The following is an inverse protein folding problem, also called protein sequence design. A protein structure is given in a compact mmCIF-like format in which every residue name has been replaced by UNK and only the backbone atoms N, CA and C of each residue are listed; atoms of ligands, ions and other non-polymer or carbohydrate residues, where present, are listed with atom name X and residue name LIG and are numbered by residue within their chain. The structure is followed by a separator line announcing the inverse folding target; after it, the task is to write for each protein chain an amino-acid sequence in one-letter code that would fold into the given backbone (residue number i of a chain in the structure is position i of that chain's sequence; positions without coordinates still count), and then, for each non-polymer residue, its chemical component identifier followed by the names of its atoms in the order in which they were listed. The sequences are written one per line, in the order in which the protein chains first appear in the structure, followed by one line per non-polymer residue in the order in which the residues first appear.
data_IF_399988646330
#
_entry.id   IF_399988646330
#
_cell.length_a   1.000
_cell.length_b   1.000
_cell.length_c   1.000
_cell.angle_alpha   90.00
_cell.angle_beta   90.00
_cell.angle_gamma   90.00
#
_symmetry.space_group_name_H-M   'P 1'
#
loop_
_entity.id
_entity.type
_entity.pdbx_description
1 polymer ?
#
# COMPACT_ATOMS: atom_id res chain seq x y z
N UNK A 1 17.66 -8.12 -28.26
CA UNK A 1 16.35 -8.46 -27.87
C UNK A 1 15.50 -9.28 -28.48
N UNK A 2 14.95 -10.22 -27.46
CA UNK A 2 13.76 -10.64 -28.43
C UNK A 2 12.95 -10.58 -29.27
N UNK A 3 12.30 -11.05 -29.84
CA UNK A 3 10.69 -9.87 -30.56
C UNK A 3 9.80 -10.30 -29.14
N UNK A 4 8.93 -9.19 -29.10
CA UNK A 4 7.67 -8.86 -28.00
C UNK A 4 6.83 -9.94 -28.98
N UNK A 5 6.00 -10.84 -27.79
CA UNK A 5 5.59 -11.64 -28.44
C UNK A 5 4.14 -10.92 -28.99
N UNK A 6 3.16 -11.74 -29.41
CA UNK A 6 1.66 -11.45 -30.14
C UNK A 6 0.90 -11.09 -28.76
N UNK A 7 0.87 -12.38 -28.27
CA UNK A 7 0.41 -12.80 -26.89
C UNK A 7 1.25 -12.95 -25.77
N UNK A 8 0.48 -13.03 -24.50
CA UNK A 8 1.16 -13.15 -22.88
C UNK A 8 -0.13 -14.07 -21.96
N UNK A 9 1.06 -14.72 -21.40
CA UNK A 9 -0.14 -15.17 -20.01
C UNK A 9 -0.26 -14.16 -18.68
N UNK A 10 -1.46 -13.84 -18.35
CA UNK A 10 -2.06 -12.97 -17.24
C UNK A 10 -2.95 -14.00 -16.75
N UNK A 11 -2.29 -13.25 -14.71
CA UNK A 11 -3.88 -13.79 -14.10
C UNK A 11 -4.45 -13.15 -13.77
N UNK A 12 -5.80 -13.26 -13.91
CA UNK A 12 -7.12 -12.70 -14.33
C UNK A 12 -8.06 -13.25 -13.71
N UNK A 13 -9.29 -12.32 -13.81
CA UNK A 13 -10.81 -12.40 -13.60
C UNK A 13 -11.79 -12.01 -14.90
N UNK A 14 -12.65 -13.21 -15.06
CA UNK A 14 -13.35 -12.82 -16.35
C UNK A 14 -14.84 -12.29 -16.03
N UNK A 15 -15.13 -12.19 -14.65
CA UNK A 15 -16.56 -11.79 -14.23
C UNK A 15 -16.03 -11.41 -12.88
N UNK A 16 -16.51 -10.46 -12.52
CA UNK A 16 -16.55 -10.10 -10.69
C UNK A 16 -17.11 -11.85 -9.73
N UNK A 17 -15.01 -11.83 -9.05
CA UNK A 17 -15.12 -13.23 -8.53
C UNK A 17 -13.98 -13.30 -7.45
N UNK A 18 -14.37 -14.79 -6.96
CA UNK A 18 -13.68 -14.27 -5.78
C UNK A 18 -11.90 -15.16 -5.83
N UNK A 19 -10.95 -14.97 -5.17
CA UNK A 19 -9.70 -15.54 -5.80
C UNK A 19 -9.69 -16.59 -5.90
N UNK A 20 -10.57 -18.11 -5.68
CA UNK A 20 -11.10 -19.22 -6.20
C UNK A 20 -11.14 -19.46 -7.59
N UNK A 21 -11.63 -18.09 -8.25
CA UNK A 21 -12.43 -18.02 -9.59
C UNK A 21 -11.03 -17.49 -10.61
N UNK A 22 -9.74 -17.00 -10.00
CA UNK A 22 -8.91 -16.33 -10.70
C UNK A 22 -8.37 -17.49 -11.56
N UNK A 23 -7.72 -17.22 -12.84
CA UNK A 23 -7.07 -17.99 -13.79
C UNK A 23 -5.84 -17.51 -14.50
N UNK A 24 -4.72 -18.01 -14.58
CA UNK A 24 -4.24 -17.85 -15.98
C UNK A 24 -4.95 -17.80 -17.03
N UNK A 25 -4.69 -16.77 -17.50
CA UNK A 25 -5.15 -16.73 -19.59
C UNK A 25 -4.40 -16.47 -20.38
N UNK A 26 -4.39 -16.76 -21.53
CA UNK A 26 -3.55 -16.00 -22.78
C UNK A 26 -4.55 -14.78 -22.97
N UNK A 27 -3.95 -13.64 -23.45
CA UNK A 27 -4.03 -12.56 -23.72
C UNK A 27 -3.09 -11.46 -24.72
N UNK A 28 -3.41 -10.49 -25.85
CA UNK A 28 -3.03 -9.79 -26.24
C UNK A 28 -1.67 -9.17 -25.05
N UNK A 29 -0.40 -8.68 -25.65
CA UNK A 29 0.36 -7.87 -25.42
C UNK A 29 -0.18 -6.55 -25.77
N UNK A 30 -0.17 -5.53 -24.55
CA UNK A 30 -0.21 -4.18 -24.71
C UNK A 30 0.70 -3.66 -25.99
N UNK A 31 0.15 -2.96 -26.65
CA UNK A 31 0.86 -1.92 -27.60
C UNK A 31 1.22 -0.71 -27.31
N UNK A 32 2.16 -0.06 -27.12
CA UNK A 32 2.44 1.40 -26.97
C UNK A 32 1.44 1.97 -27.70
N UNK A 33 0.78 3.29 -27.55
CA UNK A 33 -0.44 3.62 -28.09
C UNK A 33 -0.43 5.26 -27.57
N UNK A 34 0.74 5.59 -26.80
CA UNK A 34 0.65 7.23 -26.68
C UNK A 34 2.41 7.20 -26.52
N UNK A 35 2.58 8.83 -26.72
CA UNK A 35 3.91 8.82 -26.93
C UNK A 35 4.67 8.77 -25.12
N UNK A 36 3.64 8.86 -24.29
CA UNK A 36 4.22 8.93 -22.56
C UNK A 36 4.24 6.98 -22.48
N UNK A 37 3.76 6.17 -22.54
CA UNK A 37 3.49 4.52 -22.72
C UNK A 37 5.28 4.25 -22.75
N UNK A 38 5.16 3.54 -21.83
CA UNK A 38 6.46 2.38 -21.15
C UNK A 38 5.80 0.70 -21.38
N UNK A 39 6.47 0.46 -22.17
CA UNK A 39 5.98 -1.30 -22.00
C UNK A 39 7.26 -2.34 -21.59
N UNK A 40 6.80 -2.99 -20.32
CA UNK A 40 7.67 -3.55 -19.38
C UNK A 40 7.36 -4.85 -19.00
N UNK A 41 8.83 -5.84 -19.39
CA UNK A 41 8.66 -6.47 -19.20
C UNK A 41 8.71 -7.18 -17.84
N UNK A 42 7.59 -8.30 -17.41
CA UNK A 42 7.40 -7.50 -15.64
C UNK A 42 8.31 -8.95 -15.19
N UNK A 43 9.06 -8.54 -14.25
CA UNK A 43 9.88 -9.76 -13.08
C UNK A 43 8.88 -10.27 -11.97
N UNK A 44 8.33 -9.32 -11.32
CA UNK A 44 7.67 -9.49 -10.11
C UNK A 44 6.52 -8.42 -9.98
N UNK A 45 5.50 -9.09 -9.72
CA UNK A 45 4.08 -8.14 -9.04
C UNK A 45 3.88 -8.03 -7.88
N UNK A 46 3.58 -7.51 -7.06
CA UNK A 46 3.10 -6.90 -5.71
C UNK A 46 1.37 -6.96 -5.95
N UNK A 47 0.81 -7.97 -5.16
CA UNK A 47 -0.81 -7.93 -4.96
C UNK A 47 -1.28 -7.46 -3.93
N UNK A 48 -2.42 -6.64 -4.00
CA UNK A 48 -2.87 -5.92 -2.95
C UNK A 48 -4.05 -6.18 -2.34
N UNK A 49 -4.44 -6.05 -1.64
CA UNK A 49 -6.32 -5.90 -0.72
C UNK A 49 -7.21 -5.18 -1.98
N UNK A 50 -6.48 -4.24 -2.32
CA UNK A 50 -7.00 -3.45 -2.99
C UNK A 50 -7.89 -4.23 -4.31
N UNK A 51 -6.62 -4.52 -4.79
CA UNK A 51 -6.94 -5.29 -5.95
C UNK A 51 -7.59 -6.39 -6.13
N UNK A 52 -8.12 -7.45 -4.99
CA UNK A 52 -8.58 -8.28 -4.29
C UNK A 52 -10.19 -8.42 -4.64
N UNK A 53 -10.45 -6.71 -3.75
CA UNK A 53 -11.45 -6.12 -3.80
C UNK A 53 -12.24 -5.63 -4.66
N UNK A 54 -11.56 -5.11 -5.56
CA UNK A 54 -11.84 -4.76 -7.16
C UNK A 54 -12.08 -5.81 -8.05
N UNK A 55 -11.89 -6.84 -7.95
CA UNK A 55 -12.02 -8.24 -8.83
C UNK A 55 -13.04 -8.96 -8.22
N UNK A 56 -13.31 -8.75 -6.91
CA UNK A 56 -14.99 -9.21 -6.40
C UNK A 56 -16.27 -8.65 -6.19
N UNK A 57 -16.26 -7.04 -7.00
CA UNK A 57 -16.97 -6.28 -7.40
C UNK A 57 -17.45 -5.78 -6.16
N UNK A 58 -16.54 -5.53 -5.15
CA UNK A 58 -16.81 -4.93 -3.71
C UNK A 58 -17.20 -3.44 -4.13
N UNK A 59 -16.05 -2.57 -4.53
CA UNK A 59 -16.34 -1.45 -4.87
C UNK A 59 -16.81 -0.73 -6.53
N UNK A 60 -17.46 -1.91 -7.21
CA UNK A 60 -17.82 -2.01 -8.41
C UNK A 60 -18.70 -0.69 -9.16
N UNK A 61 -19.67 -0.19 -8.12
CA UNK A 61 -20.51 0.82 -8.49
C UNK A 61 -19.89 2.89 -8.46
N UNK A 62 -18.59 2.49 -7.65
CA UNK A 62 -17.25 3.44 -7.74
C UNK A 62 -16.53 3.45 -8.81
N UNK A 63 -16.12 2.19 -8.90
CA UNK A 63 -14.99 1.93 -9.94
C UNK A 63 -15.51 0.50 -10.72
N UNK A 64 -16.53 0.99 -11.57
CA UNK A 64 -16.71 -0.16 -12.91
C UNK A 64 -15.68 -0.87 -13.60
N UNK A 65 -15.62 -1.89 -13.46
CA UNK A 65 -14.66 -3.23 -14.33
C UNK A 65 -15.04 -3.17 -15.64
N UNK A 66 -14.24 -3.02 -16.43
CA UNK A 66 -14.09 -3.81 -17.81
C UNK A 66 -13.46 -5.39 -17.44
N UNK A 67 -14.04 -6.69 -18.27
CA UNK A 67 -13.39 -7.83 -18.13
C UNK A 67 -12.95 -8.52 -19.76
N UNK A 68 -11.68 -9.21 -19.67
CA UNK A 68 -10.69 -9.83 -18.24
C UNK A 68 -9.98 -8.62 -17.48
N UNK A 69 -10.51 -8.68 -16.17
CA UNK A 69 -9.78 -7.58 -15.13
C UNK A 69 -8.32 -8.55 -14.90
N UNK A 70 -7.19 -8.22 -15.28
CA UNK A 70 -5.64 -8.67 -15.22
C UNK A 70 -5.51 -8.23 -13.45
N UNK A 71 -5.02 -8.64 -12.84
CA UNK A 71 -4.92 -8.69 -11.51
C UNK A 71 -3.45 -7.66 -11.64
N UNK A 72 -3.17 -7.01 -9.90
CA UNK A 72 -2.19 -6.29 -9.36
C UNK A 72 -1.92 -5.09 -10.29
N UNK A 73 -1.58 -3.98 -9.38
CA UNK A 73 -1.28 -2.64 -10.12
C UNK A 73 0.40 -2.18 -9.67
N UNK A 74 1.17 -3.27 -9.47
CA UNK A 74 2.21 -2.57 -8.75
C UNK A 74 2.81 -3.19 -8.97
N UNK A 75 4.41 -3.19 -9.66
CA UNK A 75 5.41 -4.47 -9.74
C UNK A 75 6.98 -3.76 -10.61
N UNK A 76 7.76 -4.89 -10.96
CA UNK A 76 9.26 -4.08 -11.11
C UNK A 76 9.65 -5.38 -12.59
N UNK A 77 10.63 -4.74 -13.41
CA UNK A 77 10.90 -5.37 -14.60
C UNK A 77 11.67 -4.69 -14.97
N UNK A 78 11.68 -4.71 -16.64
CA UNK A 78 12.41 -4.50 -17.71
C UNK A 78 12.04 -3.52 -18.46
N UNK A 79 12.11 -2.36 -18.72
CA UNK A 79 11.56 -1.74 -20.21
C UNK A 79 11.80 -2.49 -22.18
N UNK A 80 11.12 -2.45 -22.02
CA UNK A 80 11.37 -3.49 -23.31
C UNK A 80 10.96 -2.57 -25.03
N UNK A 81 9.91 -1.66 -24.52
CA UNK A 81 9.55 -0.40 -25.22
C UNK A 81 9.15 0.86 -25.08
N UNK A 82 9.19 1.90 -25.55
CA UNK A 82 8.88 2.92 -25.27
C UNK A 82 8.33 4.24 -26.65
N UNK A 83 7.49 4.72 -25.95
CA UNK A 83 6.52 5.64 -26.70
C UNK A 83 7.70 6.71 -27.24
N UNK A 84 7.07 7.74 -28.26
CA UNK A 84 8.17 8.96 -28.73
C UNK A 84 8.44 10.02 -27.76
N UNK A 85 7.69 10.52 -27.07
CA UNK A 85 7.77 11.48 -25.86
C UNK A 85 8.69 11.35 -24.64
N UNK A 86 8.80 9.41 -24.08
CA UNK A 86 9.79 9.04 -22.96
C UNK A 86 11.29 9.57 -23.23
N UNK A 87 11.58 10.23 -21.79
CA UNK A 87 13.07 11.10 -22.23
C UNK A 87 13.76 10.16 -21.16
N UNK A 88 13.31 9.72 -19.81
CA UNK A 88 14.30 9.97 -18.61
C UNK A 88 14.43 8.03 -18.86
N UNK A 89 13.72 7.02 -19.57
CA UNK A 89 13.68 5.90 -19.64
C UNK A 89 14.18 5.28 -20.98
N UNK A 90 15.06 4.38 -21.10
CA UNK A 90 15.37 3.56 -21.68
C UNK A 90 15.31 1.96 -22.26
N UNK A 91 15.03 1.58 -23.05
CA UNK A 91 15.12 0.24 -23.56
C UNK A 91 16.30 -0.21 -22.45
N UNK A 92 16.03 -1.55 -21.95
CA UNK A 92 17.12 -2.14 -21.03
C UNK A 92 16.91 -1.52 -19.62
N UNK A 93 16.07 -0.70 -19.29
CA UNK A 93 16.23 -0.07 -17.85
C UNK A 93 15.58 -1.03 -17.09
N UNK A 94 16.06 -1.17 -16.04
CA UNK A 94 15.04 -2.02 -14.54
C UNK A 94 14.74 -0.86 -14.01
N UNK A 95 13.46 -1.22 -13.84
CA UNK A 95 12.20 0.06 -12.97
C UNK A 95 11.45 -0.79 -12.39
N UNK A 96 10.95 -0.17 -11.50
CA UNK A 96 9.20 -0.17 -10.33
C UNK A 96 8.96 0.59 -10.54
N UNK A 97 7.57 0.17 -10.35
CA UNK A 97 6.04 1.46 -10.45
C UNK A 97 4.77 0.83 -10.31
N UNK A 98 3.90 1.62 -10.39
CA UNK A 98 2.44 1.64 -10.11
C UNK A 98 1.74 1.54 -11.74
N UNK A 99 0.81 1.18 -12.05
CA UNK A 99 -0.50 1.25 -12.99
C UNK A 99 -1.32 2.23 -12.76
N UNK A 100 -1.15 2.90 -11.62
CA UNK A 100 -2.06 3.96 -11.53
C UNK A 100 -1.82 5.46 -11.23
N UNK A 101 -2.74 5.79 -12.36
CA UNK A 101 -2.54 7.60 -12.22
C UNK A 101 -4.01 7.72 -12.16
N UNK A 102 -3.88 9.65 -11.50
CA UNK A 102 -4.97 9.97 -10.43
C UNK A 102 -5.71 10.86 -12.15
N UNK A 103 -7.13 10.09 -12.01
CA UNK A 103 -8.02 9.93 -10.84
C UNK A 103 -8.33 8.44 -11.36
N UNK A 104 -8.59 7.81 -9.94
CA UNK A 104 -8.62 6.19 -9.94
C UNK A 104 -10.08 5.80 -10.66
N UNK A 105 -10.78 7.00 -11.25
CA UNK A 105 -11.78 6.11 -11.90
C UNK A 105 -11.40 6.16 -13.13
N UNK A 106 -10.33 6.26 -13.83
CA UNK A 106 -10.10 6.44 -14.92
C UNK A 106 -9.61 4.75 -14.89
N UNK A 107 -8.53 4.56 -14.18
CA UNK A 107 -7.78 3.21 -14.22
C UNK A 107 -8.75 2.20 -14.02
N UNK A 108 -9.45 2.20 -12.78
CA UNK A 108 -10.08 1.09 -12.74
C UNK A 108 -10.99 1.00 -13.51
N UNK A 109 -11.46 1.51 -14.96
CA UNK A 109 -12.10 1.45 -16.14
C UNK A 109 -11.77 0.86 -17.32
N UNK A 110 -10.50 0.68 -17.59
CA UNK A 110 -10.06 -0.16 -18.59
C UNK A 110 -9.08 -1.22 -18.09
N UNK A 111 -9.84 -2.28 -18.28
CA UNK A 111 -10.00 -3.55 -18.40
C UNK A 111 -8.66 -4.69 -19.18
N UNK A 112 -7.82 -3.46 -19.16
CA UNK A 112 -6.25 -4.46 -19.68
C UNK A 112 -5.05 -3.45 -19.03
N UNK A 113 -5.17 -3.18 -17.97
CA UNK A 113 -4.34 -2.25 -17.32
C UNK A 113 -3.06 -2.99 -16.18
N UNK A 114 -3.76 -4.07 -16.05
CA UNK A 114 -3.12 -4.51 -14.78
C UNK A 114 -1.69 -5.46 -15.36
N UNK A 115 -1.10 -5.95 -13.70
CA UNK A 115 0.47 -6.27 -13.96
C UNK A 115 0.78 -7.23 -13.70
N UNK A 116 -0.07 -8.30 -13.11
CA UNK A 116 0.06 -9.69 -12.79
C UNK A 116 0.26 -10.23 -14.40
N UNK A 117 0.87 -10.24 -14.86
CA UNK A 117 1.55 -10.74 -17.11
C UNK A 117 2.82 -10.22 -17.00
N UNK A 118 3.00 -11.05 -17.82
CA UNK A 118 4.17 -11.14 -18.56
C UNK A 118 4.49 -9.57 -18.92
N UNK A 119 3.94 -9.36 -19.70
CA UNK A 119 4.11 -7.23 -19.74
C UNK A 119 2.72 -6.24 -19.29
N UNK A 120 3.16 -5.62 -18.79
CA UNK A 120 2.71 -4.75 -18.87
C UNK A 120 2.63 -2.94 -19.29
N UNK A 121 1.85 -2.32 -19.67
CA UNK A 121 2.02 -0.60 -19.92
C UNK A 121 1.67 -0.30 -18.73
N UNK A 122 2.32 1.35 -18.93
CA UNK A 122 2.19 2.33 -18.33
C UNK A 122 2.73 3.76 -18.82
N UNK A 123 2.93 4.98 -17.85
CA UNK A 123 3.57 5.92 -18.29
C UNK A 123 4.72 6.07 -17.67
N UNK A 124 6.07 7.25 -17.78
CA UNK A 124 6.91 6.95 -17.58
C UNK A 124 6.90 7.98 -16.42
N UNK A 125 5.84 8.57 -15.48
CA UNK A 125 5.72 9.09 -14.60
C UNK A 125 5.86 8.71 -13.63
N UNK A 126 5.06 7.39 -13.69
CA UNK A 126 4.37 5.94 -12.61
C UNK A 126 5.79 5.23 -12.05
N UNK A 127 7.20 5.33 -12.92
CA UNK A 127 8.06 4.27 -13.11
C UNK A 127 9.73 5.03 -12.23
N UNK A 128 9.97 4.51 -11.77
CA UNK A 128 11.57 4.81 -10.86
C UNK A 128 12.46 3.94 -11.75
N UNK A 129 13.63 4.30 -11.68
CA UNK A 129 14.86 3.18 -11.65
C UNK A 129 14.65 2.45 -10.34
N UNK A 130 14.91 0.90 -11.19
CA UNK A 130 15.67 0.47 -9.95
C UNK A 130 16.61 0.16 -9.18
N UNK A 131 16.68 0.40 -7.55
CA UNK A 131 18.34 0.53 -7.66
C UNK A 131 18.75 -0.98 -7.65
N UNK A 132 20.52 -1.00 -8.28
CA UNK A 132 20.78 -2.16 -8.73
C UNK A 132 20.73 -3.04 -7.62
N UNK A 133 20.97 -3.02 -5.96
CA UNK A 133 20.91 -3.88 -5.36
C UNK A 133 19.60 -4.05 -4.74
N UNK A 134 18.81 -3.79 -4.82
CA UNK A 134 17.31 -4.10 -4.50
C UNK A 134 16.58 -5.42 -5.51
N UNK A 135 16.12 -6.18 -5.38
CA UNK A 135 15.62 -7.61 -5.86
C UNK A 135 14.61 -7.02 -6.58
N UNK A 136 13.70 -7.63 -7.90
CA UNK A 136 12.41 -7.45 -8.46
C UNK A 136 11.41 -7.56 -7.81
N UNK A 137 11.43 -8.91 -6.73
CA UNK A 137 10.56 -9.62 -5.67
C UNK A 137 10.73 -8.15 -4.47
N UNK A 138 11.68 -7.24 -4.26
CA UNK A 138 11.52 -6.29 -2.68
C UNK A 138 11.08 -5.00 -3.93
N UNK A 139 11.33 -4.83 -4.98
CA UNK A 139 11.20 -3.34 -5.27
C UNK A 139 9.50 -3.18 -5.96
N UNK A 140 8.94 -4.57 -6.07
CA UNK A 140 7.31 -4.72 -6.37
C UNK A 140 6.66 -4.64 -5.05
N UNK A 141 6.77 -4.75 -4.23
CA UNK A 141 6.28 -4.88 -2.50
C UNK A 141 5.96 -3.54 -2.03
N UNK A 142 7.44 -2.75 -2.24
CA UNK A 142 7.87 -1.50 -1.25
C UNK A 142 7.61 -0.56 -1.61
N UNK A 143 7.25 0.16 -2.90
CA UNK A 143 7.41 1.54 -3.22
C UNK A 143 5.92 2.08 -2.59
N UNK A 144 4.60 1.41 -3.22
CA UNK A 144 3.22 2.27 -2.53
C UNK A 144 3.06 1.87 -1.10
N UNK A 145 3.69 1.21 -0.36
CA UNK A 145 3.71 0.88 1.25
C UNK A 145 4.40 2.33 1.82
N UNK A 146 5.58 2.28 0.98
CA UNK A 146 6.41 3.00 1.93
C UNK A 146 5.77 4.90 1.39
N UNK A 147 5.40 4.82 0.44
CA UNK A 147 4.91 6.45 -0.10
C UNK A 147 3.36 6.45 0.87
N UNK A 148 2.56 5.52 0.86
CA UNK A 148 1.79 5.62 2.30
C UNK A 148 1.90 6.13 3.48
N UNK A 149 2.93 5.06 3.94
CA UNK A 149 3.83 5.50 5.21
C UNK A 149 4.35 7.09 5.39
N UNK A 150 4.96 7.15 4.22
CA UNK A 150 5.68 8.91 4.67
C UNK A 150 4.60 9.57 4.64
N UNK A 151 3.11 9.68 3.55
CA UNK A 151 2.19 10.89 3.34
C UNK A 151 1.42 10.55 5.19
N UNK A 152 1.00 9.36 5.14
CA UNK A 152 0.32 9.40 6.59
C UNK A 152 1.09 9.76 7.97
N UNK A 153 2.46 9.51 8.22
CA UNK A 153 3.07 10.00 9.47
C UNK A 153 3.62 11.26 9.16
N UNK A 154 4.06 11.77 7.47
CA UNK A 154 4.00 13.43 7.74
C UNK A 154 2.77 14.34 8.05
N UNK A 155 1.68 13.23 7.76
CA UNK A 155 0.11 14.44 7.83
C UNK A 155 -0.35 14.54 8.86
N UNK A 156 0.09 12.92 9.81
CA UNK A 156 -0.08 13.05 11.03
C UNK A 156 0.50 13.62 12.33
N UNK A 157 2.14 13.70 12.58
CA UNK A 157 2.98 14.38 12.63
C UNK A 157 2.96 15.67 12.75
N UNK A 158 2.56 16.31 11.59
CA UNK A 158 1.79 17.83 11.45
C UNK A 158 0.63 18.24 12.16
N UNK A 159 -0.04 17.32 12.39
CA UNK A 159 -1.14 17.73 13.67
C UNK A 159 -0.18 18.10 14.77
N UNK A 160 0.65 18.23 15.29
CA UNK A 160 1.36 18.62 16.47
C UNK A 160 2.87 18.80 16.62
N UNK A 161 3.11 19.85 15.65
CA UNK A 161 4.55 20.33 14.99
C UNK A 161 5.26 20.94 16.59
N UNK A 162 4.71 20.98 17.54
CA UNK A 162 5.48 21.16 18.68
C UNK A 162 5.88 20.02 19.10
N UNK A 163 5.11 19.06 19.30
CA UNK A 163 5.28 18.13 20.01
C UNK A 163 6.38 17.04 18.73
N UNK A 164 6.35 17.01 17.70
CA UNK A 164 6.94 16.41 16.27
C UNK A 164 7.80 17.58 15.67
N UNK A 165 8.77 18.01 16.13
CA UNK A 165 9.38 19.08 15.47
C UNK A 165 10.07 18.43 14.16
N UNK A 166 9.99 18.79 13.12
CA UNK A 166 10.27 18.58 11.78
C UNK A 166 9.83 17.38 11.20
N UNK A 167 8.62 16.55 11.57
CA UNK A 167 8.56 15.11 12.08
C UNK A 167 9.10 14.23 12.21
N UNK A 168 10.21 14.35 12.78
CA UNK A 168 11.04 13.46 14.05
C UNK A 168 10.30 12.92 14.72
N UNK A 169 10.80 11.71 14.90
CA UNK A 169 10.12 10.82 16.17
C UNK A 169 11.48 10.38 17.43
N UNK A 170 12.08 11.07 17.34
CA UNK A 170 13.64 11.15 18.22
C UNK A 170 12.56 11.14 19.58
N UNK A 171 13.50 10.22 20.10
CA UNK A 171 12.87 9.92 21.65
C UNK A 171 11.27 9.60 22.23
N UNK A 172 10.87 9.37 21.15
CA UNK A 172 8.98 9.46 20.99
C UNK A 172 8.86 7.49 20.98
N UNK A 173 8.38 7.25 21.60
CA UNK A 173 7.56 5.56 21.24
C UNK A 173 6.16 5.66 20.63
N UNK A 174 6.69 4.25 20.19
CA UNK A 174 5.55 4.40 18.74
C UNK A 174 5.18 3.00 18.30
N UNK A 175 3.00 3.07 18.83
CA UNK A 175 2.92 1.28 19.00
C UNK A 175 2.55 1.35 17.06
N UNK A 176 3.16 0.31 17.06
CA UNK A 176 2.81 -0.52 15.18
C UNK A 176 1.48 -1.62 15.33
N UNK A 177 0.50 -1.46 14.98
CA UNK A 177 -0.67 -2.24 15.34
C UNK A 177 -0.56 -3.42 13.88
N UNK A 178 -0.60 -4.65 14.02
CA UNK A 178 -0.21 -5.74 12.89
C UNK A 178 1.31 -5.58 12.46
N UNK A 179 2.07 -5.94 12.85
CA UNK A 179 3.33 -5.07 12.44
C UNK A 179 4.11 -6.07 11.76
N UNK A 180 3.49 -7.12 11.01
CA UNK A 180 3.92 -7.33 9.82
C UNK A 180 2.52 -7.75 8.87
N UNK A 181 1.94 -6.30 8.69
CA UNK A 181 1.34 -6.71 7.51
C UNK A 181 2.10 -5.79 6.17
N UNK A 182 1.35 -5.57 5.46
CA UNK A 182 2.07 -5.35 4.19
C UNK A 182 2.60 -3.83 4.13
N UNK A 183 1.64 -2.60 4.59
CA UNK A 183 1.75 -1.13 5.12
C UNK A 183 2.90 -0.88 6.36
N UNK A 184 2.63 -2.33 7.00
CA UNK A 184 2.96 -1.57 8.60
C UNK A 184 4.36 -2.02 9.07
N UNK A 185 4.40 -2.76 8.69
CA UNK A 185 5.93 -3.57 8.17
C UNK A 185 7.16 -2.60 7.81
N UNK A 186 6.69 -1.96 6.67
CA UNK A 186 7.88 -1.15 5.78
C UNK A 186 6.99 0.19 6.40
N UNK A 187 6.01 0.75 7.05
CA UNK A 187 5.92 1.89 8.67
C UNK A 187 6.78 2.03 9.20
N UNK A 188 6.89 0.74 9.77
CA UNK A 188 7.75 0.29 11.33
C UNK A 188 9.62 0.62 10.70
N UNK A 189 9.69 0.30 9.83
CA UNK A 189 10.99 0.63 9.29
C UNK A 189 11.48 1.47 9.20
N UNK A 190 10.10 2.65 8.65
CA UNK A 190 10.60 3.95 8.19
C UNK A 190 10.41 4.65 9.55
N UNK A 191 9.26 4.37 10.87
CA UNK A 191 9.48 4.87 11.75
C UNK A 191 11.06 4.68 12.65
N UNK A 192 11.67 3.34 12.44
CA UNK A 192 12.64 3.59 13.36
C UNK A 192 13.83 3.84 12.28
N UNK A 193 14.25 4.26 11.23
CA UNK A 193 15.66 3.96 10.56
C UNK A 193 15.44 5.22 9.73
N UNK A 194 14.28 5.91 9.39
CA UNK A 194 13.91 7.13 8.90
C UNK A 194 13.69 8.04 10.30
N UNK A 195 12.62 8.19 10.81
CA UNK A 195 12.22 9.29 11.66
C UNK A 195 12.94 8.75 13.06
N UNK A 196 13.79 8.14 13.86
CA UNK A 196 14.58 8.17 14.56
C UNK A 196 13.83 7.71 16.09
N UNK A 197 12.44 6.72 15.98
CA UNK A 197 11.71 6.70 17.04
C UNK A 197 12.51 5.97 18.06
N UNK A 198 12.25 6.22 19.23
CA UNK A 198 13.09 5.75 20.50
C UNK A 198 13.04 4.36 20.44
N UNK A 199 11.59 4.07 20.88
CA UNK A 199 11.12 2.45 20.65
C UNK A 199 9.74 2.40 20.01
N UNK A 200 10.34 1.39 19.38
CA UNK A 200 8.80 1.08 18.64
C UNK A 200 8.46 -0.75 18.62
N UNK A 201 7.09 -0.65 19.57
CA UNK A 201 6.63 -2.04 19.70
C UNK A 201 5.46 -1.84 18.88
N UNK A 202 5.45 -3.44 18.21
CA UNK A 202 4.47 -3.82 17.70
C UNK A 202 3.58 -5.19 18.22
N UNK A 203 2.32 -5.52 17.65
CA UNK A 203 1.44 -6.18 17.91
C UNK A 203 1.23 -7.10 16.66
N UNK A 204 1.54 -8.33 17.31
CA UNK A 204 1.23 -9.62 16.10
C UNK A 204 0.00 -10.86 16.48
N UNK A 205 0.01 -11.55 16.02
CA UNK A 205 -0.74 -12.95 16.52
C UNK A 205 0.38 -14.04 16.51
N UNK A 206 0.19 -14.82 17.71
CA UNK A 206 0.92 -15.87 18.41
C UNK A 206 2.15 -16.55 17.53
N UNK A 207 1.51 -16.45 16.36
CA UNK A 207 2.25 -17.48 15.30
C UNK A 207 3.10 -16.75 14.47
N UNK A 208 3.32 -15.09 14.69
CA UNK A 208 4.06 -14.46 13.94
C UNK A 208 5.19 -13.84 15.29
N UNK A 209 4.78 -13.95 16.31
CA UNK A 209 5.72 -13.68 17.35
C UNK A 209 7.28 -13.42 16.73
N UNK A 210 7.80 -14.88 17.10
CA UNK A 210 9.31 -15.10 16.37
C UNK A 210 9.41 -14.88 14.73
N UNK A 211 8.41 -14.48 13.92
CA UNK A 211 9.09 -13.87 12.65
C UNK A 211 9.29 -12.10 13.03
N UNK A 212 8.86 -11.81 13.44
CA UNK A 212 9.52 -10.11 13.85
C UNK A 212 10.72 -9.74 13.62
N UNK A 213 11.49 -10.44 14.38
CA UNK A 213 12.65 -9.87 14.60
C UNK A 213 13.51 -10.56 12.97
N UNK A 214 13.04 -12.04 12.76
CA UNK A 214 13.38 -12.33 11.24
C UNK A 214 13.21 -11.86 10.11
N UNK A 215 11.80 -10.82 9.40
CA UNK A 215 11.75 -10.06 8.73
C UNK A 215 12.13 -8.55 8.97
N UNK A 216 12.39 -8.29 10.25
CA UNK A 216 12.53 -6.78 10.55
C UNK A 216 13.96 -6.40 11.81
N UNK A 217 14.73 -7.08 11.28
CA UNK A 217 15.87 -7.20 12.37
C UNK A 217 16.24 -5.60 12.79
N UNK A 218 16.55 -5.80 14.08
CA UNK A 218 16.43 -3.80 14.80
C UNK A 218 15.58 -3.23 14.66
N UNK A 219 14.37 -3.34 14.17
CA UNK A 219 13.19 -2.53 13.81
C UNK A 219 12.55 -2.27 15.42
N UNK A 220 12.41 -3.39 15.63
CA UNK A 220 10.98 -3.64 16.45
C UNK A 220 11.96 -3.96 17.89
N UNK A 221 11.68 -3.01 19.11
CA UNK A 221 12.16 -2.76 20.63
C UNK A 221 11.45 -3.77 21.44
N UNK A 222 9.76 -3.94 20.69
CA UNK A 222 9.00 -5.01 21.78
C UNK A 222 8.15 -5.63 20.55
N UNK A 223 8.10 -6.68 21.20
CA UNK A 223 7.10 -7.56 20.47
C UNK A 223 5.70 -7.59 21.47
N UNK A 224 3.88 -7.35 20.88
CA UNK A 224 3.20 -7.82 22.13
C UNK A 224 2.47 -8.86 21.08
N UNK A 225 2.37 -10.16 21.88
CA UNK A 225 1.15 -11.24 21.11
C UNK A 225 -0.32 -10.72 21.73
N UNK A 226 -1.08 -10.18 19.93
CA UNK A 226 -2.79 -9.96 20.77
C UNK A 226 -3.80 -11.01 20.92
N UNK A 227 -3.10 -11.80 21.09
CA UNK A 227 -4.17 -13.18 21.10
C UNK A 227 -3.83 -13.90 22.50
N UNK A 228 -2.76 -13.30 23.29
CA UNK A 228 -2.70 -13.76 24.60
C UNK A 228 -2.46 -12.39 25.62
N UNK A 229 -2.14 -11.82 25.07
CA UNK A 229 -1.81 -10.78 26.10
C UNK A 229 -2.37 -9.58 26.03
N UNK A 230 -3.04 -8.54 26.92
CA UNK A 230 -3.49 -7.35 27.13
C UNK A 230 -2.81 -6.43 26.83
N UNK A 231 -2.62 -5.81 25.24
CA UNK A 231 -1.87 -5.05 25.21
C UNK A 231 -1.97 -3.42 25.72
N UNK A 232 -2.80 -3.48 26.80
CA UNK A 232 -2.98 -1.83 27.39
C UNK A 232 -2.21 -2.25 28.72
N UNK A 233 -2.92 -3.52 29.18
CA UNK A 233 -1.77 -3.39 30.63
C UNK A 233 -0.40 -3.96 30.42
N UNK A 234 -0.20 -4.16 29.38
CA UNK A 234 1.95 -4.37 28.91
C UNK A 234 2.02 -3.35 28.35
N UNK A 235 1.88 -2.53 28.03
CA UNK A 235 2.06 -1.16 27.66
C UNK A 235 1.96 -0.11 28.44
N UNK A 236 1.14 -0.14 29.41
CA UNK A 236 0.94 0.75 30.59
C UNK A 236 0.37 1.89 29.88
N UNK A 237 -0.79 2.89 30.50
CA UNK A 237 -1.57 4.45 30.15
C UNK A 237 -0.67 5.34 29.60
N UNK A 238 -0.73 6.22 28.68
CA UNK A 238 -0.20 7.43 28.53
C UNK A 238 1.12 7.09 27.71
N UNK A 239 1.67 5.30 27.51
CA UNK A 239 2.89 5.89 27.09
C UNK A 239 3.19 5.98 25.53
N UNK A 240 2.38 5.71 24.85
CA UNK A 240 2.69 5.71 23.26
C UNK A 240 1.94 7.12 22.87
N UNK A 241 3.13 7.41 22.02
CA UNK A 241 2.93 9.18 21.57
C UNK A 241 2.58 8.97 19.81
N UNK A 242 2.81 7.63 19.42
CA UNK A 242 2.11 7.49 18.09
C UNK A 242 1.57 6.26 17.90
N UNK A 243 0.53 6.42 17.41
CA UNK A 243 0.14 4.52 17.10
C UNK A 243 -0.05 4.79 15.69
N UNK A 244 0.61 3.83 14.98
CA UNK A 244 0.80 3.53 13.74
C UNK A 244 -0.39 2.37 12.96
N UNK A 245 -1.61 2.59 12.61
CA UNK A 245 -2.36 0.99 12.69
C UNK A 245 -2.81 0.87 10.92
N UNK A 246 -3.07 -0.24 9.94
CA UNK A 246 -3.65 -0.53 8.71
C UNK A 246 -5.19 -0.68 9.37
N UNK A 247 -5.40 -0.89 10.40
CA UNK A 247 -7.04 -0.69 11.07
C UNK A 247 -7.20 0.35 11.57
N UNK A 248 -9.03 0.85 11.11
CA UNK A 248 -10.27 1.95 12.10
C UNK A 248 -10.37 1.34 13.40
N UNK A 249 -10.08 0.17 13.85
CA UNK A 249 -10.28 -0.13 15.08
C UNK A 249 -9.51 0.56 15.84
N UNK A 250 -8.93 1.26 16.45
CA UNK A 250 -8.03 1.86 17.08
C UNK A 250 -8.34 2.34 18.45
N UNK A 251 -9.09 2.27 18.62
CA UNK A 251 -10.03 3.88 20.03
C UNK A 251 -10.00 2.83 20.67
N UNK A 252 -9.57 0.99 20.60
CA UNK A 252 -9.76 0.59 22.26
C UNK A 252 -8.20 0.68 22.87
N UNK A 253 -7.24 1.09 21.51
CA UNK A 253 -5.84 1.37 22.26
C UNK A 253 -5.51 3.23 22.54
N UNK A 254 -6.73 3.97 22.79
CA UNK A 254 -7.11 4.82 23.33
C UNK A 254 -5.89 5.51 24.58
N UNK A 255 -6.36 4.16 25.42
CA UNK A 255 -5.77 4.58 26.95
C UNK A 255 -4.21 4.46 27.13
N UNK A 256 -3.77 3.96 25.90
CA UNK A 256 -2.32 3.78 26.11
C UNK A 256 -1.61 4.90 25.10
N UNK A 257 -1.82 5.85 24.75
CA UNK A 257 -1.98 7.16 24.08
C UNK A 257 -1.64 8.26 24.96
N UNK A 258 -0.63 8.89 24.97
CA UNK A 258 -0.17 9.82 25.77
C UNK A 258 -1.41 11.12 25.88
N UNK A 259 -1.44 11.77 26.78
CA UNK A 259 -3.30 12.43 26.84
C UNK A 259 -2.55 14.11 26.12
N UNK A 260 -1.10 14.16 26.60
CA UNK A 260 -0.47 15.78 25.97
C UNK A 260 -0.75 15.86 24.63
N UNK A 261 -0.23 15.05 23.63
CA UNK A 261 0.57 15.22 22.07
C UNK A 261 0.44 13.69 21.41
N UNK A 262 -0.70 12.57 22.05
CA UNK A 262 -0.76 11.91 21.27
C UNK A 262 -1.10 11.55 19.84
N UNK A 263 -1.01 11.19 18.95
CA UNK A 263 -1.29 11.20 17.73
C UNK A 263 -1.95 9.53 17.26
N UNK A 264 -3.16 9.17 16.86
CA UNK A 264 -3.77 7.99 16.25
C UNK A 264 -3.60 8.26 14.82
N UNK A 265 -2.69 7.54 14.41
CA UNK A 265 -2.58 7.50 12.95
C UNK A 265 -2.61 6.25 12.20
N UNK A 266 -3.82 6.68 11.25
CA UNK A 266 -4.56 5.06 10.69
C UNK A 266 -4.47 5.33 9.22
N UNK A 267 -4.35 3.83 8.46
CA UNK A 267 -3.93 4.14 7.11
C UNK A 267 -5.92 2.91 6.80
N UNK A 268 -6.47 3.61 5.91
CA UNK A 268 -7.50 3.14 5.63
C UNK A 268 -8.63 4.00 5.24
N UNK A 269 -9.72 4.19 4.94
CA UNK A 269 -11.04 4.45 4.70
C UNK A 269 -10.89 6.41 4.93
N UNK A 270 -10.06 6.77 4.02
CA UNK A 270 -9.85 8.42 4.29
C UNK A 270 -11.14 9.33 5.16
N UNK A 271 -10.61 10.17 5.31
CA UNK A 271 -11.77 11.55 5.55
C UNK A 271 -12.68 11.84 4.65
N UNK A 272 -13.77 12.06 4.96
CA UNK A 272 -14.76 12.76 4.24
C UNK A 272 -14.64 13.56 3.12
N UNK A 273 -13.30 14.90 3.79
CA UNK A 273 -12.90 15.32 3.11
C UNK A 273 -12.02 15.08 1.89
N UNK A 274 -11.25 14.16 2.25
CA UNK A 274 -10.20 13.08 1.51
C UNK A 274 -10.87 12.91 0.53
N UNK A 275 -11.76 11.73 0.77
CA UNK A 275 -12.67 10.67 -0.04
C UNK A 275 -13.42 11.61 -1.44
N UNK A 276 -14.14 13.01 -0.89
CA UNK A 276 -14.51 13.71 -1.98
C UNK A 276 -13.31 14.36 -3.25
N UNK A 277 -12.25 14.29 -2.62
CA UNK A 277 -10.99 14.69 -3.28
C UNK A 277 -10.61 13.34 -4.18
N UNK A 278 -10.71 12.43 -4.07
CA UNK A 278 -10.50 11.13 -4.15
C UNK A 278 -11.38 10.61 -5.46
N UNK A 279 -13.07 11.01 -5.11
CA UNK A 279 -14.06 10.60 -6.05
C UNK A 279 -14.16 11.58 -7.21
N UNK A 280 -14.30 13.02 -6.77
CA UNK A 280 -14.50 14.35 -7.20
C UNK A 280 -13.62 14.58 -8.48
N UNK A 281 -12.16 14.38 -8.12
CA UNK A 281 -11.44 15.05 -8.58
C UNK A 281 -11.26 16.28 -8.68
N UNK A 282 -10.59 17.07 -9.25
CA UNK A 282 -10.62 18.65 -9.01
C UNK A 282 -11.81 18.98 -10.33
N UNK A 283 -12.78 19.05 -10.04
CA UNK A 283 -14.26 19.46 -10.64
C UNK A 283 -15.58 18.97 -10.67
N UNK A 284 -15.65 17.76 -11.16
CA UNK A 284 -16.88 16.98 -11.13
C UNK A 284 -17.80 17.01 -10.27
N UNK A 285 -18.95 17.30 -10.37
CA UNK A 285 -20.04 17.08 -8.90
C UNK A 285 -19.95 15.59 -9.05
N UNK A 286 -19.90 15.46 -7.98
CA UNK A 286 -20.20 13.87 -7.53
C UNK A 286 -21.94 13.34 -7.79
N UNK A 287 -22.29 12.47 -8.50
CA UNK A 287 -23.47 11.44 -7.91
C UNK A 287 -23.76 11.76 -6.66
N UNK A 288 -25.37 11.87 -6.77
CA UNK A 288 -26.18 11.97 -5.48
C UNK A 288 -25.71 11.11 -4.24
N UNK A 289 -25.74 9.52 -4.72
CA UNK A 289 -25.73 8.66 -4.00
C UNK A 289 -23.89 8.90 -3.07
N UNK A 290 -23.39 9.20 -4.18
CA UNK A 290 -21.70 9.38 -3.73
C UNK A 290 -21.67 10.68 -2.53
N UNK A 291 -22.15 11.58 -3.10
CA UNK A 291 -22.49 12.57 -2.10
C UNK A 291 -23.12 12.62 -0.55
N UNK A 292 -24.21 11.24 -0.54
CA UNK A 292 -24.50 10.15 0.63
C UNK A 292 -23.62 9.37 1.30
N UNK A 293 -23.00 8.93 0.29
CA UNK A 293 -21.73 8.01 1.27
C UNK A 293 -20.77 9.04 1.56
N UNK A 294 -20.55 9.88 0.54
CA UNK A 294 -19.26 10.63 1.78
C UNK A 294 -19.76 11.13 3.03
N UNK A 295 -21.51 11.72 2.83
CA UNK A 295 -22.16 11.83 4.22
C UNK A 295 -21.79 11.34 5.34
N UNK A 296 -21.78 9.89 4.85
CA UNK A 296 -21.81 9.14 6.01
C UNK A 296 -20.63 8.75 6.58
N UNK A 297 -19.82 8.63 5.54
CA UNK A 297 -18.27 9.13 6.26
C UNK A 297 -18.19 10.30 7.58
N UNK A 298 -18.55 11.08 6.88
CA UNK A 298 -18.47 12.63 7.42
C UNK A 298 -19.46 12.25 9.27
N UNK A 299 -20.29 11.32 9.29
CA UNK A 299 -20.65 11.17 10.24
C UNK A 299 -19.77 9.91 11.23
N UNK A 300 -19.35 9.26 11.03
CA UNK A 300 -18.40 8.37 11.14
C UNK A 300 -16.81 9.67 11.51
N UNK A 301 -16.81 10.62 11.55
CA UNK A 301 -15.70 11.32 11.52
C UNK A 301 -16.04 11.81 12.80
N UNK A 302 -17.04 12.87 12.58
CA UNK A 302 -17.87 12.89 13.91
C UNK A 302 -18.26 12.10 14.86
N UNK A 303 -18.25 11.08 14.80
CA UNK A 303 -18.04 10.39 15.87
C UNK A 303 -17.14 9.78 16.23
N UNK A 304 -16.10 9.64 16.22
CA UNK A 304 -14.52 9.76 16.45
C UNK A 304 -13.93 11.04 16.84
N UNK A 305 -14.86 12.53 16.83
CA UNK A 305 -14.26 13.67 17.58
C UNK A 305 -15.35 13.45 18.84
N UNK A 306 -15.85 13.18 18.52
CA UNK A 306 -16.76 12.78 19.99
C UNK A 306 -16.09 11.96 20.98
N UNK A 307 -15.51 10.79 20.60
CA UNK A 307 -14.80 10.02 21.13
C UNK A 307 -13.78 10.12 21.91
N UNK A 308 -13.16 11.66 20.96
CA UNK A 308 -11.86 11.97 21.91
C UNK A 308 -12.42 13.12 22.33
N UNK A 309 -13.29 13.69 22.68
CA UNK A 309 -13.68 15.01 23.37
C UNK A 309 -13.00 14.52 24.90
N UNK A 310 -12.78 16.11 25.25
CA UNK A 310 -11.88 15.72 26.69
C UNK A 310 -10.34 15.64 26.85
N UNK A 311 -9.83 14.70 25.55
CA UNK A 311 -8.82 14.36 25.63
C UNK A 311 -7.80 15.53 24.39
N UNK A 312 -6.08 15.23 24.65
CA UNK A 312 -5.72 15.78 23.31
C UNK A 312 -5.24 15.46 22.34
N UNK A 313 -5.62 14.36 22.29
CA UNK A 313 -5.08 13.01 21.34
C UNK A 313 -6.24 13.06 20.52
N UNK A 314 -5.21 13.17 19.05
CA UNK A 314 -5.61 13.17 17.66
C UNK A 314 -5.62 12.43 16.84
N UNK A 315 -6.68 11.94 15.78
CA UNK A 315 -6.71 11.45 14.89
C UNK A 315 -6.65 11.38 13.38
N UNK A 316 -5.60 10.73 12.59
CA UNK A 316 -5.79 10.84 11.49
C UNK A 316 -5.53 9.87 10.55
N UNK A 317 -6.59 9.56 9.58
CA UNK A 317 -7.33 8.65 8.35
C UNK A 317 -6.39 9.16 7.26
N UNK A 318 -5.41 8.31 6.56
CA UNK A 318 -4.65 8.89 5.17
C UNK A 318 -4.65 7.07 4.48
N UNK A 319 -5.45 7.62 2.95
CA UNK A 319 -5.22 6.85 2.04
C UNK A 319 -4.11 7.63 1.50
N UNK A 320 -2.82 6.57 1.23
CA UNK A 320 -1.81 6.84 0.10
C UNK A 320 -2.28 7.38 -1.01
N UNK A 321 -1.60 8.57 -2.14
CA UNK A 321 -1.67 9.00 -3.29
C UNK A 321 -0.12 9.27 -3.63
N UNK A 322 -0.12 8.34 -4.89
CA UNK A 322 0.91 7.80 -5.67
C UNK A 322 1.20 9.07 -7.05
N UNK A 323 0.16 10.01 -6.92
CA UNK A 323 0.19 11.07 -8.41
C UNK A 323 0.94 12.14 -7.13
N UNK A 324 1.71 12.05 -6.13
CA UNK A 324 2.68 12.81 -5.82
C UNK A 324 4.12 13.05 -5.74
N UNK A 325 4.36 13.07 -7.52
CA UNK A 325 5.57 12.75 -7.67
C UNK A 325 7.63 13.20 -6.40
N UNK A 326 7.23 13.91 -6.01
CA UNK A 326 8.10 14.07 -4.85
C UNK A 326 8.25 12.92 -3.89
N UNK A 327 7.00 12.54 -3.12
CA UNK A 327 6.40 11.47 -2.43
C UNK A 327 7.43 10.30 -2.80
N UNK A 328 7.17 10.01 -4.21
CA UNK A 328 7.50 8.64 -5.12
C UNK A 328 8.87 8.64 -4.71
N UNK A 329 9.85 9.97 -5.47
CA UNK A 329 10.78 10.01 -5.68
C UNK A 329 11.51 10.32 -4.18
N UNK A 330 11.19 10.74 -3.29
CA UNK A 330 11.31 10.48 -2.13
C UNK A 330 11.21 8.94 -0.98
N UNK A 331 10.50 8.50 -1.67
CA UNK A 331 10.21 7.07 -1.24
C UNK A 331 11.28 6.10 -2.45
N UNK A 332 11.47 6.65 -3.40
CA UNK A 332 12.61 5.76 -4.13
C UNK A 332 14.25 5.91 -3.27
N UNK A 333 14.39 7.33 -3.28
CA UNK A 333 15.75 7.93 -2.43
C UNK A 333 15.90 7.28 -1.18
N UNK A 334 14.67 6.45 -0.44
CA UNK A 334 15.20 5.84 0.41
C UNK A 334 15.50 4.36 0.65
N UNK A 335 14.03 3.53 -0.30
CA UNK A 335 14.26 2.54 -1.05
C UNK A 335 16.13 2.03 -1.34
N UNK A 336 16.52 3.02 -2.09
CA UNK A 336 18.36 2.81 -2.45
C UNK A 336 18.64 2.81 -1.26
N UNK A 337 18.76 3.77 -0.24
CA UNK A 337 19.92 3.81 1.17
C UNK A 337 19.32 2.07 1.76
N UNK A 338 18.32 1.17 1.14
CA UNK A 338 18.20 0.25 2.47
C UNK A 338 17.46 -0.18 3.81
N UNK A 339 17.32 1.23 3.94
CA UNK A 339 16.60 1.68 5.43
C UNK A 339 15.29 0.85 5.76
N UNK A 340 14.71 0.46 3.72
CA UNK A 340 13.21 -0.18 4.63
C UNK A 340 13.51 -1.00 3.08
N UNK A 341 13.16 -2.39 3.49
CA UNK A 341 12.97 -3.31 3.05
C UNK A 341 11.50 -3.87 2.72
N UNK A 342 11.28 -4.69 1.82
CA UNK A 342 10.15 -5.33 1.42
C UNK A 342 9.62 -6.42 2.89
N UNK A 343 8.87 -6.59 3.63
CA UNK A 343 8.39 -8.11 4.05
C UNK A 343 7.35 -8.36 3.10
N UNK A 344 7.60 -9.76 2.41
CA UNK A 344 6.79 -10.12 1.84
C UNK A 344 6.58 -11.62 1.54
N UNK A 345 5.44 -12.32 1.21
CA UNK A 345 5.47 -13.62 0.71
C UNK A 345 5.66 -13.79 -0.76
N UNK A 346 6.34 -14.66 -1.11
CA UNK A 346 6.81 -14.81 -2.84
C UNK A 346 6.10 -15.89 -2.99
N UNK A 347 5.12 -16.02 -4.58
CA UNK A 347 4.84 -17.29 -4.84
C UNK A 347 5.35 -17.35 -6.29
N UNK A 348 5.12 -18.57 -6.89
CA UNK A 348 5.77 -18.82 -8.05
C UNK A 348 4.62 -18.25 -9.23
N UNK A 349 5.09 -17.72 -9.94
CA UNK A 349 3.14 -17.20 -11.20
C UNK A 349 2.72 -18.61 -11.96
N UNK A 350 3.70 -19.71 -12.30
CA UNK A 350 2.45 -21.28 -12.20
C UNK A 350 2.06 -21.91 -11.28
N UNK A 351 1.94 -21.69 -9.99
CA UNK A 351 1.51 -22.06 -9.19
C UNK A 351 0.21 -21.11 -8.63
N UNK A 352 -0.95 -21.52 -9.56
CA UNK A 352 -1.75 -20.58 -9.42
C UNK A 352 -2.67 -20.91 -8.18
N UNK A 353 -2.94 -22.11 -7.45
CA UNK A 353 -2.97 -22.55 -6.22
C UNK A 353 -2.55 -21.84 -5.03
N UNK A 354 -1.33 -21.10 -4.83
CA UNK A 354 -0.29 -20.72 -3.56
C UNK A 354 -0.89 -19.26 -4.33
N UNK A 355 -1.20 -18.46 -5.33
CA UNK A 355 -1.89 -17.30 -5.81
C UNK A 355 -2.90 -16.96 -5.60
N UNK A 356 -4.01 -18.07 -5.83
CA UNK A 356 -5.18 -17.85 -5.06
C UNK A 356 -5.35 -18.28 -3.41
N UNK A 357 -4.74 -18.61 -2.61
CA UNK A 357 -4.42 -18.74 -1.22
C UNK A 357 -4.10 -17.38 -0.88
N UNK A 358 -2.99 -16.82 -1.33
CA UNK A 358 -2.20 -15.59 -1.04
C UNK A 358 -2.98 -14.32 -1.03
N UNK A 359 -3.90 -13.95 -2.52
CA UNK A 359 -5.34 -13.31 -3.19
C UNK A 359 -6.12 -13.65 -1.69
N UNK A 360 -6.68 -14.65 -1.54
CA UNK A 360 -7.84 -14.68 -0.21
C UNK A 360 -7.24 -14.22 0.94
N UNK A 361 -6.12 -14.62 1.31
CA UNK A 361 -5.47 -14.30 2.56
C UNK A 361 -5.27 -12.83 2.31
N UNK A 362 -4.84 -12.10 1.16
CA UNK A 362 -4.59 -10.71 1.24
C UNK A 362 -6.59 -9.85 1.55
N UNK A 363 -7.40 -10.80 0.62
CA UNK A 363 -8.42 -10.25 0.89
C UNK A 363 -9.32 -10.18 2.14
N UNK A 364 -8.97 -11.55 3.30
CA UNK A 364 -9.70 -11.40 4.46
C UNK A 364 -9.01 -10.99 5.35
N UNK A 365 -7.55 -10.27 5.06
CA UNK A 365 -6.37 -9.73 5.90
C UNK A 365 -6.26 -10.76 7.30
N UNK A 366 -6.44 -12.10 6.72
CA UNK A 366 -5.81 -13.03 7.84
C UNK A 366 -5.01 -14.07 7.57
N UNK A 367 -4.08 -14.69 8.01
CA UNK A 367 -3.15 -15.31 8.03
C UNK A 367 -1.36 -15.32 7.18
N UNK A 368 -1.79 -13.43 6.33
CA UNK A 368 -0.81 -13.02 5.49
C UNK A 368 0.39 -12.33 6.47
N UNK A 369 1.66 -12.76 5.81
CA UNK A 369 2.94 -11.82 6.38
C UNK A 369 3.40 -11.20 4.95
N UNK A 370 3.72 -9.41 5.62
CA UNK A 370 3.86 -8.58 4.42
C UNK A 370 2.85 -8.18 3.43
N UNK A 371 3.73 -7.97 2.15
CA UNK A 371 2.84 -8.21 0.85
C UNK A 371 2.94 -9.42 -0.08
N UNK A 372 1.73 -9.83 -0.86
CA UNK A 372 1.82 -11.34 -1.59
C UNK A 372 3.02 -10.48 -3.00
N UNK A 373 3.88 -10.87 -3.21
CA UNK A 373 4.27 -11.09 -4.69
C UNK A 373 4.49 -12.45 -5.21
N UNK A 374 4.02 -12.22 -6.56
CA UNK A 374 4.26 -13.07 -7.96
C UNK A 374 5.34 -12.64 -8.76
N UNK A 375 5.96 -14.49 -8.63
CA UNK A 375 7.45 -14.01 -9.21
C UNK A 375 6.84 -14.37 -10.67
N UNK A 376 7.27 -13.69 -11.69
CA UNK A 376 6.51 -14.12 -13.29
C UNK A 376 7.69 -14.70 -14.33
N UNK A 377 9.00 -13.53 -14.02
CA UNK A 377 10.44 -14.22 -14.57
C UNK A 377 11.48 -14.28 -13.34
#
# INVERSE_FOLDING_TARGET
MEPIPKTMRALGARKYCKPDEYEIMEVPVPKIKAPDDVLIQIHAVGITVGDALVAAGTARMVFPSTFPIILGRQGSGVVVAVGSGVKSLRIGDAVYGVGLKHPLRKVYGNGSGGWCAEYALTTEDLLLPKPPQVSFEDAAAVLPNLVTAIQNLRASLNMNPKAFPGGSLEGKTVLVEAGLGASTAIGAQYIKNVLGAKEVIATVSTAKVPLVHEYMPGVVDRVLDYQTQDIVAEIGRGRVDVLYSAQRHVMSLLPVMNPEHGIMSAIGLPSSSELKKILAGDGERLAWWMRLLVGMVGLLDLWYRWKLRGTNVQLKFVSGALGMREDVEKAGEIIATGKVRAVKTLVSFDDLEAIRKGCDQARTLKGKTGSLVVKIA
#
